data_IF_523653844169
#
_entry.id   IF_523653844169
#
_cell.length_a   1.000
_cell.length_b   1.000
_cell.length_c   1.000
_cell.angle_alpha   90.00
_cell.angle_beta   90.00
_cell.angle_gamma   90.00
#
_symmetry.space_group_name_H-M   'P 1'
#
loop_
_entity.id
_entity.type
_entity.pdbx_description
1 polymer ?
#
# COMPACT_ATOMS: atom_id res chain seq x y z
N UNK A 1 43.66 2.16 -7.65
CA UNK A 1 42.58 1.52 -7.08
C UNK A 1 41.47 2.57 -6.61
N UNK A 2 40.45 3.43 -6.72
CA UNK A 2 40.20 4.82 -6.01
C UNK A 2 39.52 3.97 -4.86
N UNK A 3 39.95 4.56 -3.83
CA UNK A 3 38.97 4.08 -2.59
C UNK A 3 37.65 4.76 -2.22
N UNK A 4 38.00 6.06 -2.74
CA UNK A 4 36.53 6.79 -2.47
C UNK A 4 35.78 6.32 -3.28
N UNK A 5 35.73 5.61 -4.16
CA UNK A 5 34.52 5.34 -5.07
C UNK A 5 34.04 3.78 -4.50
N UNK A 6 34.91 3.26 -3.57
CA UNK A 6 34.40 2.08 -2.82
C UNK A 6 33.76 2.30 -1.76
N UNK A 7 34.09 3.22 -1.07
CA UNK A 7 33.73 4.10 0.05
C UNK A 7 31.93 4.29 0.06
N UNK A 8 31.83 5.39 -0.92
CA UNK A 8 30.56 5.66 -1.48
C UNK A 8 29.65 4.49 -2.40
N UNK A 9 30.45 3.53 -2.71
CA UNK A 9 29.40 2.54 -3.57
C UNK A 9 29.30 1.45 -2.02
N UNK A 10 29.87 1.42 -0.88
CA UNK A 10 28.96 0.31 0.06
C UNK A 10 28.48 1.34 1.12
N UNK A 11 28.51 2.89 1.44
CA UNK A 11 27.56 3.69 2.02
C UNK A 11 26.47 2.98 1.52
N UNK A 12 26.10 3.29 0.31
CA UNK A 12 24.92 3.06 -0.45
C UNK A 12 24.13 1.92 -0.75
N UNK A 13 25.23 0.98 -0.63
CA UNK A 13 24.80 -0.45 -0.51
C UNK A 13 23.62 -1.40 0.74
N UNK A 14 24.44 -0.38 1.53
CA UNK A 14 24.14 -0.69 2.70
C UNK A 14 22.89 0.58 4.17
N UNK A 15 22.72 1.16 2.70
CA UNK A 15 22.09 2.48 3.47
C UNK A 15 20.46 1.96 3.34
N UNK A 16 19.71 2.34 4.73
CA UNK A 16 18.35 1.68 4.67
C UNK A 16 17.69 2.75 3.93
N UNK A 17 17.17 2.53 2.58
CA UNK A 17 16.26 3.09 2.19
C UNK A 17 14.82 4.12 1.92
N UNK A 18 14.49 3.52 3.46
CA UNK A 18 13.24 3.67 4.39
C UNK A 18 12.02 2.63 4.40
N UNK A 19 12.81 1.50 4.66
CA UNK A 19 11.94 -0.10 4.80
C UNK A 19 10.76 0.74 5.67
N UNK A 20 9.29 -0.03 5.38
CA UNK A 20 8.10 0.20 6.26
C UNK A 20 8.71 -0.86 7.86
N UNK A 21 7.88 -0.65 8.46
CA UNK A 21 7.54 -2.12 9.36
C UNK A 21 6.84 -2.99 9.08
N UNK A 22 6.98 -4.01 9.49
CA UNK A 22 5.77 -5.48 9.11
C UNK A 22 5.33 -5.94 10.47
N UNK A 23 4.23 -6.12 10.01
CA UNK A 23 2.83 -7.05 10.61
C UNK A 23 2.71 -5.73 11.71
N UNK A 24 2.25 -4.50 11.50
CA UNK A 24 1.87 -3.67 11.99
C UNK A 24 0.45 -3.50 12.75
N UNK A 25 -0.10 -3.13 13.37
CA UNK A 25 -1.20 -2.79 14.30
C UNK A 25 -2.09 -2.14 13.64
N UNK A 26 -2.25 -1.40 13.04
CA UNK A 26 -2.44 -0.23 11.77
C UNK A 26 -3.18 -1.17 10.82
N UNK A 27 -2.28 -2.00 10.19
CA UNK A 27 -2.58 -2.87 9.11
C UNK A 27 -3.87 -3.70 9.63
N UNK A 28 -3.55 -4.53 10.76
CA UNK A 28 -5.15 -5.35 11.27
C UNK A 28 -6.26 -4.47 11.88
N UNK A 29 -5.95 -3.25 11.82
CA UNK A 29 -7.11 -2.36 12.60
C UNK A 29 -7.48 -2.01 11.01
N UNK A 30 -6.96 -1.62 9.80
CA UNK A 30 -7.64 -1.02 8.58
C UNK A 30 -8.35 -2.18 8.05
N UNK A 31 -7.56 -3.10 8.03
CA UNK A 31 -7.97 -4.52 7.83
C UNK A 31 -9.71 -4.52 7.95
N UNK A 32 -9.80 -4.60 9.49
CA UNK A 32 -11.09 -5.04 10.09
C UNK A 32 -11.64 -4.47 10.13
N UNK A 33 -11.47 -2.82 9.81
CA UNK A 33 -12.34 -1.59 9.13
C UNK A 33 -13.05 -2.07 8.10
N UNK A 34 -12.03 -2.43 7.20
CA UNK A 34 -12.55 -2.52 5.97
C UNK A 34 -13.32 -3.64 5.62
N UNK A 35 -13.41 -4.34 6.26
CA UNK A 35 -14.55 -5.54 6.71
C UNK A 35 -15.67 -5.24 7.01
N UNK A 36 -15.96 -4.45 8.19
CA UNK A 36 -17.11 -3.93 8.66
C UNK A 36 -17.43 -2.95 7.60
N UNK A 37 -16.90 -2.01 6.59
CA UNK A 37 -17.66 -1.36 6.05
C UNK A 37 -18.10 -1.96 4.88
N UNK A 38 -17.85 -3.51 4.14
CA UNK A 38 -18.03 -3.96 2.79
C UNK A 38 -18.63 -4.44 4.14
N UNK A 39 -19.11 -5.04 4.52
CA UNK A 39 -20.49 -5.64 5.52
C UNK A 39 -21.48 -4.93 5.36
N UNK A 40 -21.63 -3.83 5.84
CA UNK A 40 -22.40 -2.64 5.50
C UNK A 40 -22.64 -2.27 4.84
N UNK A 41 -22.04 -2.38 3.28
CA UNK A 41 -22.05 -2.10 1.98
C UNK A 41 -23.11 -3.36 1.32
N UNK A 42 -22.74 -4.24 1.78
CA UNK A 42 -23.21 -5.85 1.21
C UNK A 42 -24.65 -5.67 1.67
N UNK A 43 -25.15 -5.55 3.09
CA UNK A 43 -26.38 -5.33 3.48
C UNK A 43 -27.33 -4.14 2.59
N UNK A 44 -26.86 -2.79 2.49
CA UNK A 44 -27.54 -2.46 1.53
C UNK A 44 -28.06 -2.64 0.61
N UNK A 45 -27.11 -3.52 -0.46
CA UNK A 45 -27.12 -4.42 -1.63
C UNK A 45 -28.18 -5.62 -1.66
N UNK A 46 -28.20 -6.18 -0.48
CA UNK A 46 -28.96 -7.06 -0.26
C UNK A 46 -30.55 -6.50 0.31
N UNK A 47 -30.78 -5.45 0.60
CA UNK A 47 -32.23 -4.97 0.91
C UNK A 47 -33.18 -5.31 -0.33
N UNK A 48 -33.90 -5.96 -0.15
CA UNK A 48 -35.31 -6.73 -1.61
C UNK A 48 -35.15 -5.37 -2.44
N UNK A 49 -35.31 -5.92 -3.81
CA UNK A 49 -35.29 -5.10 -4.86
C UNK A 49 -36.78 -4.58 -4.93
N UNK A 50 -37.41 -3.90 -4.26
CA UNK A 50 -38.78 -3.01 -4.89
C UNK A 50 -38.46 -2.30 -6.09
N UNK A 51 -38.32 -2.94 -7.56
CA UNK A 51 -38.84 -2.70 -8.50
C UNK A 51 -37.59 -2.05 -9.50
N UNK A 52 -37.47 -1.09 -10.42
CA UNK A 52 -36.49 -0.83 -11.11
C UNK A 52 -35.73 0.80 -10.55
N UNK A 53 -36.31 1.20 -9.93
CA UNK A 53 -36.19 2.59 -9.33
C UNK A 53 -35.14 2.55 -8.24
N UNK A 54 -33.73 2.12 -8.53
CA UNK A 54 -33.05 2.95 -7.38
C UNK A 54 -32.30 3.83 -8.42
N UNK A 55 -32.83 5.15 -7.24
CA UNK A 55 -32.61 6.46 -7.47
C UNK A 55 -31.16 6.74 -8.40
N UNK A 56 -30.79 7.33 -9.28
CA UNK A 56 -29.30 7.70 -9.78
C UNK A 56 -28.77 8.09 -8.58
N UNK A 57 -28.82 9.18 -8.13
CA UNK A 57 -28.18 9.29 -6.82
C UNK A 57 -27.60 7.87 -5.75
N UNK A 58 -28.33 6.97 -5.31
CA UNK A 58 -28.28 5.78 -4.78
C UNK A 58 -26.92 4.84 -5.45
N UNK A 59 -27.12 5.09 -7.11
CA UNK A 59 -26.03 4.00 -7.22
C UNK A 59 -25.22 4.98 -7.78
N UNK A 60 -25.09 6.43 -7.19
CA UNK A 60 -23.57 6.85 -7.40
C UNK A 60 -22.98 6.90 -5.99
N UNK A 61 -23.35 7.33 -5.32
CA UNK A 61 -23.11 7.23 -4.09
C UNK A 61 -22.23 5.41 -3.63
N UNK A 62 -23.34 4.39 -4.16
CA UNK A 62 -22.90 3.20 -3.87
C UNK A 62 -21.20 3.11 -4.64
N UNK A 63 -21.36 3.63 -5.88
CA UNK A 63 -20.11 3.69 -6.64
C UNK A 63 -18.87 4.69 -5.95
N UNK A 64 -18.88 5.27 -5.44
CA UNK A 64 -18.00 6.00 -4.59
C UNK A 64 -17.85 5.91 -3.17
N UNK A 65 -19.01 4.43 -2.40
CA UNK A 65 -18.35 4.13 -1.35
C UNK A 65 -17.34 2.77 -1.74
N UNK A 66 -17.45 2.23 -2.98
CA UNK A 66 -16.61 1.10 -3.44
C UNK A 66 -15.44 1.76 -4.20
N UNK A 67 -15.45 2.44 -4.93
CA UNK A 67 -14.25 3.73 -5.34
C UNK A 67 -13.54 3.53 -3.89
N UNK A 68 -14.04 4.09 -2.94
CA UNK A 68 -13.19 4.72 -1.30
C UNK A 68 -12.71 3.36 -0.76
N UNK A 69 -13.28 2.11 -1.09
CA UNK A 69 -13.03 0.72 -0.42
C UNK A 69 -11.65 0.49 -1.25
N UNK A 70 -11.96 0.02 -2.38
CA UNK A 70 -10.74 -0.05 -2.95
C UNK A 70 -9.80 0.70 -3.21
N UNK A 71 -9.13 1.91 -3.15
CA UNK A 71 -8.51 2.83 -2.80
C UNK A 71 -7.91 2.50 -0.81
N UNK A 72 -8.43 2.49 -0.44
CA UNK A 72 -8.29 1.44 1.02
C UNK A 72 -7.15 0.57 1.17
N UNK A 73 -8.19 -0.77 0.56
CA UNK A 73 -7.42 -1.85 0.20
C UNK A 73 -6.21 -2.23 -0.83
N UNK A 74 -6.08 -0.90 -1.45
CA UNK A 74 -4.98 -0.47 -2.58
C UNK A 74 -3.74 -0.33 -1.59
N UNK A 75 -3.80 0.70 -0.99
CA UNK A 75 -3.11 0.67 0.38
C UNK A 75 -2.69 -0.11 1.14
N UNK A 76 -3.06 -1.35 1.12
CA UNK A 76 -2.09 -2.24 2.17
C UNK A 76 -1.65 -3.15 1.36
N UNK A 77 -0.60 -3.54 2.29
CA UNK A 77 0.59 -4.58 1.54
C UNK A 77 0.14 -6.15 2.31
N UNK A 78 -0.19 -6.67 2.19
CA UNK A 78 -0.62 -8.31 2.59
C UNK A 78 0.99 -9.10 2.87
N UNK A 79 1.22 -9.38 1.83
CA UNK A 79 3.07 -9.50 2.01
C UNK A 79 4.06 -9.11 3.49
N UNK A 80 3.53 -7.99 3.57
CA UNK A 80 4.57 -7.27 4.74
C UNK A 80 3.37 -7.15 5.82
N UNK A 81 2.12 -7.05 5.68
CA UNK A 81 1.50 -7.02 6.89
C UNK A 81 1.20 -5.10 7.34
N UNK A 82 1.58 -4.37 6.34
CA UNK A 82 1.50 -2.83 6.62
C UNK A 82 0.60 -2.18 5.66
N UNK A 83 0.58 -0.99 6.41
CA UNK A 83 -0.35 0.52 5.14
C UNK A 83 0.94 0.89 5.05
N UNK A 84 0.95 0.96 3.26
CA UNK A 84 1.81 1.68 2.32
C UNK A 84 1.04 3.07 2.35
N UNK A 85 2.25 3.80 3.16
CA UNK A 85 1.98 5.81 2.98
C UNK A 85 1.87 6.03 1.57
N UNK A 86 1.44 7.13 1.29
CA UNK A 86 1.65 7.54 -0.45
C UNK A 86 2.96 7.46 -1.17
N UNK A 87 3.05 7.44 -2.17
CA UNK A 87 4.17 6.60 -3.04
C UNK A 87 5.10 5.53 -2.53
N UNK A 88 4.95 4.80 -1.17
CA UNK A 88 5.40 3.85 -1.01
C UNK A 88 4.91 2.46 -1.54
N UNK A 89 6.05 1.51 -1.89
CA UNK A 89 5.72 0.62 -3.06
C UNK A 89 6.05 -0.62 -2.42
N UNK A 90 5.68 -2.25 -2.62
CA UNK A 90 6.39 -3.12 -1.89
C UNK A 90 7.50 -3.40 -3.19
N UNK A 91 8.60 -3.44 -2.64
CA UNK A 91 9.77 -4.34 -3.65
C UNK A 91 10.04 -6.11 -3.78
N UNK A 92 9.53 -6.95 -4.51
CA UNK A 92 10.00 -8.26 -4.91
C UNK A 92 11.24 -8.69 -4.47
N UNK A 93 11.99 -8.03 -5.00
CA UNK A 93 13.37 -8.33 -4.63
C UNK A 93 14.11 -8.09 -2.91
N UNK A 94 13.88 -7.02 -2.34
CA UNK A 94 14.36 -6.59 -1.27
C UNK A 94 13.05 -7.59 0.03
N UNK A 95 11.48 -8.35 -0.60
CA UNK A 95 10.13 -8.79 0.06
C UNK A 95 10.11 -7.97 1.03
N UNK A 96 10.47 -6.37 1.03
CA UNK A 96 9.60 -5.33 1.99
C UNK A 96 9.25 -3.86 0.96
N UNK A 97 8.67 -3.52 1.91
CA UNK A 97 7.68 -2.20 1.00
C UNK A 97 8.88 -0.95 1.92
N UNK A 98 9.34 0.18 0.76
CA UNK A 98 10.13 1.02 1.07
C UNK A 98 9.14 2.61 0.98
N UNK A 99 9.19 3.36 1.84
CA UNK A 99 8.99 4.64 1.66
C UNK A 99 9.15 5.52 0.37
N UNK A 100 8.22 5.87 -0.10
CA UNK A 100 8.82 6.46 -1.30
C UNK A 100 9.76 6.32 -2.65
N UNK A 101 9.27 4.69 -2.64
CA UNK A 101 10.40 4.03 -3.72
C UNK A 101 10.48 4.24 -4.85
N UNK A 102 11.35 4.75 -5.47
CA UNK A 102 11.59 5.08 -6.88
C UNK A 102 11.99 3.45 -7.40
N UNK A 103 12.62 2.85 -7.31
CA UNK A 103 13.48 2.00 -8.02
C UNK A 103 14.12 0.54 -7.03
N UNK A 104 14.54 -0.73 -7.68
CA UNK A 104 15.62 -1.07 -7.08
C UNK A 104 16.79 -1.39 -7.73
N UNK A 105 17.88 -1.04 -7.02
CA UNK A 105 19.06 -0.61 -8.08
C UNK A 105 20.04 -1.80 -7.83
N UNK A 106 20.35 -2.46 -9.58
CA UNK A 106 20.75 -3.97 -9.96
C UNK A 106 22.17 -3.58 -9.30
N UNK A 107 23.02 -2.57 -9.12
CA UNK A 107 24.47 -2.19 -9.70
C UNK A 107 24.90 -2.15 -7.77
N UNK A 108 23.65 -1.67 -6.66
CA UNK A 108 24.21 -1.37 -5.53
C UNK A 108 23.07 -2.86 -4.67
N UNK A 109 22.47 -3.50 -5.53
CA UNK A 109 21.44 -4.30 -4.27
C UNK A 109 20.83 -3.90 -3.69
N UNK A 110 20.49 -2.90 -3.68
CA UNK A 110 19.88 -2.29 -2.79
C UNK A 110 18.40 -1.25 -3.49
N UNK A 111 17.43 -1.23 -2.39
CA UNK A 111 16.23 -0.01 -3.24
C UNK A 111 16.76 1.31 -2.98
N UNK A 112 16.26 1.99 -3.83
CA UNK A 112 16.78 3.67 -3.76
C UNK A 112 14.99 4.23 -3.29
N UNK A 113 14.94 4.44 -2.51
CA UNK A 113 14.11 5.37 -1.26
C UNK A 113 13.76 6.61 -1.01
N UNK A 114 13.44 6.99 0.07
CA UNK A 114 13.17 8.55 0.39
C UNK A 114 14.23 8.40 1.69
N UNK A 115 15.40 7.25 1.75
CA UNK A 115 16.46 7.87 3.12
C UNK A 115 17.47 7.79 2.02
N UNK A 116 17.70 7.88 1.17
CA UNK A 116 18.71 7.21 -0.03
C UNK A 116 18.97 7.92 -1.17
N UNK A 117 17.80 8.60 -1.78
CA UNK A 117 17.78 9.14 -3.02
C UNK A 117 18.68 10.14 -2.94
#
# INVERSE_FOLDING_TARGET
>A
MNIFLWICYFMETFKDPGFLPTNTVEYEDELHELFIECRKLRSRCNLPFEGPEMLPLHVQALRRSIKILKRRLGSLCHTCGCVKPIRAKHCGLCNRCVRVMDHHCPVTDNCVGEDNR
#
